data_IF_130624711021
#
_entry.id   IF_130624711021
#
_cell.length_a   1.000
_cell.length_b   1.000
_cell.length_c   1.000
_cell.angle_alpha   90.00
_cell.angle_beta   90.00
_cell.angle_gamma   90.00
#
_symmetry.space_group_name_H-M   'P 1'
#
loop_
_entity.id
_entity.type
_entity.pdbx_description
1 polymer ?
#
# COMPACT_ATOMS: atom_id res chain seq x y z
N UNK A 1 -10.32 12.13 -2.15
CA UNK A 1 -10.38 11.82 -1.00
C UNK A 1 -10.77 12.74 -0.10
N UNK A 2 -11.50 13.26 1.43
CA UNK A 2 -12.15 14.57 1.84
C UNK A 2 -10.74 15.45 2.18
N UNK A 3 -9.84 14.78 2.07
CA UNK A 3 -8.13 15.87 2.30
C UNK A 3 -8.32 16.01 1.00
N UNK A 4 -8.24 15.92 -0.19
CA UNK A 4 -7.90 16.54 -1.44
C UNK A 4 -6.43 15.92 -2.17
N UNK A 5 -6.40 14.66 -1.23
CA UNK A 5 -4.78 13.83 -1.69
C UNK A 5 -5.78 12.44 -2.31
N UNK A 6 -4.64 12.47 -3.58
CA UNK A 6 -4.22 10.85 -4.29
C UNK A 6 -3.60 10.38 -3.82
N UNK A 7 -3.57 9.06 -2.94
CA UNK A 7 -2.53 8.23 -2.83
C UNK A 7 -2.30 6.97 -3.45
N UNK A 8 -1.30 6.01 -3.80
CA UNK A 8 -1.40 5.03 -4.59
C UNK A 8 -0.83 3.96 -3.01
N UNK A 9 -1.28 3.00 -3.68
CA UNK A 9 -0.28 1.57 -2.65
C UNK A 9 0.68 1.04 -3.66
N UNK A 10 1.93 1.50 -3.16
CA UNK A 10 2.96 0.53 -3.70
C UNK A 10 2.82 -1.18 -2.92
N UNK A 11 2.62 -2.11 -3.72
CA UNK A 11 2.86 -3.55 -3.01
C UNK A 11 4.02 -3.87 -2.78
N UNK A 12 4.45 -3.84 -1.25
CA UNK A 12 2.96 -5.18 -0.06
C UNK A 12 2.57 -3.58 0.12
N UNK A 13 2.95 -3.07 0.57
CA UNK A 13 2.91 -2.28 2.05
C UNK A 13 3.24 -0.83 1.88
N UNK A 14 3.55 -0.07 0.91
CA UNK A 14 4.32 0.93 0.96
C UNK A 14 2.83 2.24 0.60
N UNK A 15 2.73 3.28 1.33
CA UNK A 15 1.51 4.08 0.40
C UNK A 15 2.75 5.15 -0.29
N UNK A 16 2.34 5.51 -1.61
CA UNK A 16 2.68 6.68 -1.93
C UNK A 16 1.91 8.13 -2.67
N UNK A 17 2.26 9.03 -2.95
CA UNK A 17 2.05 10.30 -3.00
C UNK A 17 2.58 10.89 -4.09
N UNK A 18 2.46 11.22 -5.66
CA UNK A 18 3.09 12.02 -6.59
C UNK A 18 4.60 11.14 -6.69
N UNK A 19 4.38 9.87 -7.05
CA UNK A 19 5.87 9.02 -7.25
C UNK A 19 6.57 9.02 -5.66
N UNK A 20 6.35 9.62 -5.12
CA UNK A 20 7.34 9.87 -3.67
C UNK A 20 6.40 8.99 -2.69
N UNK A 21 7.25 8.26 -1.28
CA UNK A 21 6.91 7.51 -0.18
C UNK A 21 6.24 8.44 0.58
N UNK A 22 4.88 8.39 0.95
CA UNK A 22 4.52 8.88 2.10
C UNK A 22 4.61 7.95 3.32
N UNK A 23 4.33 6.69 3.53
CA UNK A 23 4.43 5.96 4.40
C UNK A 23 4.57 4.46 4.11
N UNK A 24 3.83 3.49 5.22
CA UNK A 24 3.64 2.32 4.90
C UNK A 24 2.72 1.71 6.05
N UNK A 25 2.35 0.29 5.88
CA UNK A 25 1.42 -0.68 6.50
C UNK A 25 2.37 -2.14 6.91
N UNK A 26 2.26 -2.32 8.21
CA UNK A 26 2.89 -3.69 8.57
C UNK A 26 1.38 -4.66 9.14
N UNK A 27 1.06 -5.65 8.68
CA UNK A 27 0.42 -6.52 9.77
C UNK A 27 1.26 -7.83 9.74
N UNK A 28 1.35 -8.11 11.63
CA UNK A 28 1.66 -9.71 12.26
C UNK A 28 0.61 -9.97 12.48
N UNK A 29 0.85 -11.52 12.30
CA UNK A 29 -0.13 -12.15 13.21
C UNK A 29 0.77 -13.14 14.14
N UNK A 30 0.11 -13.08 15.34
CA UNK A 30 0.49 -14.06 16.01
C UNK A 30 -0.50 -15.19 16.46
N UNK A 31 0.06 -16.68 15.72
CA UNK A 31 -0.68 -17.56 15.35
C UNK A 31 -0.37 -18.90 16.99
N UNK A 32 -1.70 -19.23 18.06
CA UNK A 32 -1.27 -20.43 18.78
C UNK A 32 -2.54 -21.29 18.18
N UNK A 33 -1.65 -22.67 18.40
CA UNK A 33 -2.30 -23.92 18.22
C UNK A 33 -2.59 -23.86 16.99
N UNK A 34 -2.45 -23.49 16.06
CA UNK A 34 -2.38 -23.39 14.60
C UNK A 34 -3.90 -22.67 14.35
N UNK A 35 -4.38 -21.65 15.26
CA UNK A 35 -5.15 -20.46 14.63
C UNK A 35 -4.82 -19.27 14.84
N UNK A 36 -5.03 -18.16 14.03
CA UNK A 36 -4.29 -16.44 13.83
C UNK A 36 -5.53 -16.54 15.84
N UNK A 37 -4.95 -15.79 16.72
CA UNK A 37 -5.31 -15.66 17.58
C UNK A 37 -4.99 -14.02 18.18
N UNK A 38 -3.92 -13.50 17.29
CA UNK A 38 -4.42 -11.72 16.98
C UNK A 38 -3.23 -11.35 15.82
N UNK A 39 -3.98 -10.28 15.05
CA UNK A 39 -3.47 -9.48 13.86
C UNK A 39 -3.17 -8.03 14.32
N UNK A 40 -1.77 -7.53 14.43
CA UNK A 40 -1.41 -6.19 14.93
C UNK A 40 -1.19 -6.04 13.66
N UNK A 41 -1.81 -4.16 13.28
CA UNK A 41 -1.55 -3.56 12.23
C UNK A 41 -1.16 -2.44 12.34
N UNK A 42 0.34 -2.06 12.26
CA UNK A 42 1.15 -0.70 12.65
C UNK A 42 0.75 0.09 11.19
N UNK A 43 1.24 1.23 11.29
CA UNK A 43 0.69 2.02 10.00
C UNK A 43 1.81 3.43 10.60
N UNK A 44 2.43 3.79 9.51
CA UNK A 44 3.15 4.91 9.78
C UNK A 44 3.10 6.24 8.41
N UNK A 45 2.78 7.46 8.50
CA UNK A 45 2.49 7.89 7.84
C UNK A 45 3.16 9.57 8.01
N UNK A 46 3.76 9.77 6.94
CA UNK A 46 4.72 11.46 7.17
C UNK A 46 3.31 12.57 7.04
N UNK A 47 3.18 13.18 7.82
CA UNK A 47 2.18 13.85 7.41
C UNK A 47 2.46 15.61 7.86
N UNK A 48 3.31 16.31 8.59
CA UNK A 48 3.65 18.31 8.78
C UNK A 48 5.46 17.58 8.57
N UNK A 49 6.35 16.74 8.39
CA UNK A 49 7.18 16.32 8.34
C UNK A 49 7.84 17.84 7.06
N UNK A 50 9.06 18.61 6.85
CA UNK A 50 9.36 19.60 6.22
C UNK A 50 10.38 18.63 4.77
N UNK A 51 10.44 19.05 3.81
CA UNK A 51 11.96 18.76 3.18
C UNK A 51 12.90 18.24 3.89
N UNK A 52 13.55 19.24 4.87
CA UNK A 52 14.74 19.10 5.63
C UNK A 52 15.17 18.05 6.99
N UNK A 53 13.65 17.60 7.00
CA UNK A 53 13.34 16.54 8.32
C UNK A 53 13.13 15.50 8.18
N UNK A 54 13.30 15.09 6.71
CA UNK A 54 13.42 14.20 5.72
C UNK A 54 14.43 13.49 5.54
N UNK A 55 14.97 12.81 5.66
CA UNK A 55 16.50 11.83 6.29
C UNK A 55 17.02 11.22 4.50
N UNK A 56 15.94 10.51 4.19
CA UNK A 56 15.58 9.91 3.15
C UNK A 56 15.57 10.16 1.66
N UNK A 57 15.86 9.74 0.24
CA UNK A 57 15.35 10.29 -0.82
C UNK A 57 14.24 9.23 -1.63
N UNK A 58 13.69 10.29 -1.91
CA UNK A 58 11.82 9.75 -2.48
C UNK A 58 11.10 9.41 -1.48
N UNK A 59 11.29 9.92 -0.22
CA UNK A 59 10.06 10.45 0.38
C UNK A 59 9.47 11.80 0.41
N UNK A 60 8.34 11.92 0.86
CA UNK A 60 7.25 13.27 1.09
C UNK A 60 6.46 13.04 2.43
N UNK A 61 6.20 14.24 2.92
CA UNK A 61 4.78 14.19 3.65
C UNK A 61 3.68 14.69 3.33
N UNK A 62 2.54 14.68 4.00
CA UNK A 62 1.33 15.80 3.75
C UNK A 62 1.36 17.04 3.23
N UNK A 63 2.53 17.69 4.16
CA UNK A 63 2.80 19.06 3.92
C UNK A 63 3.30 19.41 3.00
N UNK A 64 4.31 18.78 2.56
CA UNK A 64 5.51 18.36 1.62
C UNK A 64 4.98 18.60 0.42
N UNK A 65 3.78 17.89 0.23
CA UNK A 65 3.10 17.41 -0.95
C UNK A 65 1.43 18.76 -1.22
N UNK A 66 1.00 19.47 -0.38
CA UNK A 66 0.01 20.39 -0.21
C UNK A 66 0.29 21.55 0.21
N UNK A 67 1.53 21.96 0.97
CA UNK A 67 2.12 23.15 1.77
C UNK A 67 1.16 23.49 2.87
N UNK A 68 0.37 22.66 3.33
CA UNK A 68 -0.87 23.06 4.30
C UNK A 68 -0.58 21.77 5.51
N UNK A 69 -0.51 22.46 6.76
CA UNK A 69 -0.21 21.42 8.26
C UNK A 69 -1.55 20.56 7.83
N UNK A 70 -1.75 19.36 8.88
CA UNK A 70 -2.65 18.51 8.77
C UNK A 70 -2.80 18.24 10.17
N UNK A 71 -3.83 18.74 10.67
CA UNK A 71 -4.42 18.12 12.27
C UNK A 71 -4.40 16.24 12.28
N UNK A 72 -2.95 15.71 13.29
CA UNK A 72 -2.59 14.48 13.45
C UNK A 72 -4.06 13.73 13.68
N UNK A 73 -4.72 14.56 14.89
CA UNK A 73 -5.94 13.66 15.83
C UNK A 73 -6.68 13.45 14.89
N UNK A 74 -7.34 14.39 13.73
CA UNK A 74 -8.19 14.47 13.21
C UNK A 74 -7.93 12.84 11.51
N UNK A 75 -6.77 13.50 11.18
CA UNK A 75 -6.30 12.70 10.18
C UNK A 75 -6.20 11.16 10.73
N UNK A 76 -5.61 10.88 12.03
CA UNK A 76 -5.43 9.41 12.77
C UNK A 76 -6.92 8.98 12.58
N UNK A 77 -8.05 9.63 13.28
CA UNK A 77 -9.38 9.07 13.12
C UNK A 77 -10.51 8.78 11.94
N UNK A 78 -9.85 9.34 11.11
CA UNK A 78 -10.87 9.23 9.35
C UNK A 78 -9.87 7.84 9.21
N UNK A 79 -8.50 7.70 9.71
CA UNK A 79 -8.01 6.44 9.46
C UNK A 79 -8.82 5.35 9.63
N UNK A 80 -8.59 5.58 11.36
CA UNK A 80 -9.17 4.56 12.08
C UNK A 80 -10.70 3.99 11.76
N UNK A 81 -11.57 5.26 11.70
CA UNK A 81 -12.65 4.53 11.01
C UNK A 81 -13.11 4.39 10.23
N UNK A 82 -12.40 4.50 8.92
CA UNK A 82 -12.29 3.70 7.70
C UNK A 82 -11.70 2.47 7.42
N UNK A 83 -10.91 1.99 8.28
CA UNK A 83 -10.20 1.25 8.42
C UNK A 83 -10.84 0.16 9.26
N UNK A 84 -12.19 0.46 10.30
CA UNK A 84 -12.27 -0.41 11.04
C UNK A 84 -14.21 -0.88 9.86
N UNK A 85 -14.45 -0.10 9.40
CA UNK A 85 -15.37 0.08 8.14
C UNK A 85 -15.02 -1.27 7.37
N UNK A 86 -14.01 -0.90 6.72
CA UNK A 86 -13.30 -2.27 5.75
C UNK A 86 -12.77 -3.44 6.57
N UNK A 87 -12.51 -3.70 7.89
CA UNK A 87 -12.19 -5.14 8.73
C UNK A 87 -13.49 -5.41 8.90
N UNK A 88 -14.76 -4.99 8.92
CA UNK A 88 -15.80 -5.66 9.76
C UNK A 88 -16.72 -6.52 8.76
N UNK A 89 -16.52 -5.69 7.45
CA UNK A 89 -17.34 -6.97 6.33
C UNK A 89 -16.28 -7.68 5.69
N UNK A 90 -16.46 -9.17 6.46
CA UNK A 90 -14.82 -10.64 5.63
C UNK A 90 -16.13 -10.86 4.45
N UNK A 91 -17.40 -10.15 4.18
CA UNK A 91 -17.81 -10.98 2.39
C UNK A 91 -16.72 -11.41 1.46
N UNK A 92 -17.15 -12.12 0.89
CA UNK A 92 -16.70 -12.57 -0.60
C UNK A 92 -17.07 -11.13 -1.74
N UNK A 93 -18.03 -10.70 -1.46
CA UNK A 93 -17.98 -9.17 -1.95
C UNK A 93 -17.20 -7.89 -1.95
N UNK A 94 -16.75 -8.16 -0.65
CA UNK A 94 -16.26 -7.07 -0.07
C UNK A 94 -14.88 -7.55 -0.19
N UNK A 95 -14.22 -8.70 -0.77
CA UNK A 95 -12.91 -9.09 -0.52
C UNK A 95 -12.81 -8.45 -2.32
N UNK A 96 -13.68 -8.77 -3.10
CA UNK A 96 -13.58 -7.96 -4.65
C UNK A 96 -13.60 -6.59 -5.04
N UNK A 97 -14.17 -6.29 -4.09
CA UNK A 97 -14.70 -4.95 -3.55
C UNK A 97 -13.01 -4.18 -3.19
N UNK A 98 -12.13 -4.73 -1.76
CA UNK A 98 -11.17 -4.15 -1.48
C UNK A 98 -10.04 -4.70 -2.80
N UNK A 99 -10.10 -5.46 -3.70
CA UNK A 99 -9.66 -6.04 -5.00
C UNK A 99 -9.20 -4.59 -6.25
N UNK A 100 -11.00 -4.50 -6.11
CA UNK A 100 -10.84 -3.38 -6.98
C UNK A 100 -10.06 -1.93 -6.35
N UNK A 101 -10.59 -1.77 -5.56
CA UNK A 101 -10.21 -0.78 -5.08
C UNK A 101 -8.41 -0.68 -4.99
N UNK A 102 -8.03 -1.97 -4.45
CA UNK A 102 -6.59 -1.37 -4.61
C UNK A 102 -5.57 -1.89 -5.97
N UNK A 103 -6.35 -2.34 -6.59
CA UNK A 103 -6.18 -2.10 -8.26
C UNK A 103 -6.45 -0.98 -9.08
N UNK A 104 -7.28 0.26 -8.56
CA UNK A 104 -7.63 1.44 -9.08
C UNK A 104 -6.84 2.32 -8.72
N UNK A 105 -5.96 1.71 -7.33
CA UNK A 105 -4.86 2.92 -7.05
C UNK A 105 -3.24 2.46 -6.92
N UNK A 106 -3.05 1.13 -7.40
CA UNK A 106 -1.88 0.36 -7.84
C UNK A 106 -1.08 1.15 -8.31
N UNK A 107 -0.10 2.11 -7.39
CA UNK A 107 1.10 2.72 -7.88
C UNK A 107 2.03 1.50 -9.13
N UNK A 108 2.12 2.05 -9.93
CA UNK A 108 3.24 1.82 -11.00
C UNK A 108 2.48 0.54 -12.09
N UNK A 109 0.89 0.30 -11.39
CA UNK A 109 0.24 -0.51 -12.68
C UNK A 109 0.21 0.14 -14.23
N UNK A 110 0.30 -1.26 -15.12
CA UNK A 110 0.02 -0.50 -16.57
C UNK A 110 1.94 -0.93 -16.45
N UNK A 111 3.00 -0.15 -15.89
CA UNK A 111 4.16 -0.41 -16.32
C UNK A 111 4.90 -1.51 -15.98
N UNK A 112 5.83 -0.98 -17.31
CA UNK A 112 6.80 -2.43 -16.51
C UNK A 112 8.15 -1.95 -15.64
N UNK A 113 8.58 -2.95 -14.88
CA UNK A 113 9.06 -3.21 -13.93
C UNK A 113 9.92 -3.97 -13.53
N UNK A 114 10.80 -3.68 -12.64
CA UNK A 114 11.98 -4.59 -12.17
C UNK A 114 10.94 -5.01 -10.87
N UNK A 115 10.91 -6.53 -10.89
CA UNK A 115 10.45 -7.50 -9.53
C UNK A 115 11.19 -8.16 -8.95
N UNK A 116 11.82 -7.96 -7.74
CA UNK A 116 12.41 -8.96 -6.75
C UNK A 116 11.72 -9.86 -5.81
N UNK A 117 12.03 -10.75 -6.14
CA UNK A 117 11.42 -12.14 -5.36
C UNK A 117 12.43 -13.18 -4.79
N UNK A 118 12.45 -14.33 -5.38
CA UNK A 118 13.24 -15.37 -5.66
C UNK A 118 14.40 -14.89 -5.88
N UNK A 119 14.36 -14.02 -7.37
CA UNK A 119 15.23 -13.94 -7.97
C UNK A 119 14.71 -12.65 -8.72
N UNK A 120 15.05 -12.04 -9.76
CA UNK A 120 14.81 -10.67 -10.53
C UNK A 120 13.92 -11.42 -11.27
N UNK A 121 12.86 -10.33 -11.85
CA UNK A 121 11.50 -10.43 -13.23
C UNK A 121 11.35 -9.11 -13.71
N UNK A 122 11.51 -8.93 -14.77
CA UNK A 122 11.14 -7.86 -15.62
C UNK A 122 9.61 -8.48 -16.21
N UNK A 123 8.75 -7.34 -15.93
CA UNK A 123 7.24 -7.83 -16.43
C UNK A 123 6.87 -6.45 -16.73
N UNK A 124 5.05 -6.42 -16.85
CA UNK A 124 4.31 -5.30 -16.99
C UNK A 124 3.56 -5.60 -15.48
N UNK A 125 3.60 -4.39 -14.33
CA UNK A 125 2.44 -4.91 -13.24
C UNK A 125 0.89 -5.06 -13.80
N UNK A 126 0.34 -5.85 -13.48
CA UNK A 126 -0.81 -6.42 -14.20
C UNK A 126 -2.30 -5.66 -13.13
N UNK A 127 -1.73 -5.84 -12.02
CA UNK A 127 -2.73 -5.73 -11.09
C UNK A 127 -2.27 -6.28 -9.25
N UNK A 128 -3.14 -7.03 -8.64
CA UNK A 128 -2.77 -7.42 -7.22
C UNK A 128 -4.53 -8.21 -7.48
N UNK A 129 -4.50 -9.63 -7.51
CA UNK A 129 -5.47 -10.68 -7.43
C UNK A 129 -6.33 -10.37 -6.21
N UNK A 130 -7.18 -11.31 -6.00
CA UNK A 130 -8.20 -11.34 -5.08
C UNK A 130 -7.85 -11.87 -3.53
N UNK A 131 -6.89 -12.37 -3.71
CA UNK A 131 -5.75 -13.13 -2.43
C UNK A 131 -4.28 -11.96 -2.35
N UNK A 132 -4.46 -10.97 -3.06
CA UNK A 132 -3.48 -9.94 -2.56
C UNK A 132 -1.83 -10.58 -2.93
N UNK A 133 -1.96 -11.15 -3.84
CA UNK A 133 -0.50 -11.47 -5.08
C UNK A 133 -0.53 -10.65 -5.85
N UNK A 134 0.71 -9.58 -6.06
CA UNK A 134 1.36 -9.27 -7.44
C UNK A 134 1.12 -9.98 -8.48
N UNK A 135 0.69 -9.82 -9.73
CA UNK A 135 0.12 -10.27 -10.76
C UNK A 135 0.87 -9.45 -11.87
N UNK A 136 2.31 -10.31 -12.50
CA UNK A 136 3.15 -9.74 -13.52
C UNK A 136 3.28 -10.29 -14.88
N UNK A 137 3.11 -9.76 -15.81
CA UNK A 137 3.28 -9.97 -17.40
C UNK A 137 4.53 -10.01 -17.61
N UNK A 138 4.80 -11.45 -17.71
CA UNK A 138 6.58 -11.42 -18.18
C UNK A 138 6.60 -12.10 -19.48
N UNK A 139 7.84 -12.11 -20.20
CA UNK A 139 7.48 -13.02 -21.83
C UNK A 139 7.28 -14.67 -21.51
N UNK A 140 7.74 -14.89 -20.12
CA UNK A 140 7.32 -16.34 -20.00
C UNK A 140 6.08 -16.38 -19.39
N UNK A 141 5.05 -15.56 -19.53
CA UNK A 141 3.64 -15.54 -19.35
C UNK A 141 3.65 -14.99 -17.96
N UNK A 142 1.61 -14.66 -17.61
CA UNK A 142 1.33 -14.60 -16.38
C UNK A 142 2.26 -15.14 -14.62
N UNK A 143 2.79 -14.62 -14.18
CA UNK A 143 3.64 -14.65 -12.88
C UNK A 143 2.46 -13.73 -11.64
N UNK A 144 2.63 -14.92 -10.28
CA UNK A 144 1.41 -14.48 -9.20
C UNK A 144 2.74 -14.54 -7.84
N UNK A 145 2.60 -13.48 -7.70
CA UNK A 145 3.77 -13.11 -6.19
C UNK A 145 3.54 -12.46 -4.69
N UNK A 146 3.32 -13.92 -4.19
CA UNK A 146 2.90 -13.39 -2.52
C UNK A 146 4.12 -12.66 -1.71
N UNK A 147 5.30 -12.70 -2.12
CA UNK A 147 6.42 -11.65 -1.21
C UNK A 147 7.35 -11.22 -2.50
N UNK A 148 7.55 -9.93 -1.72
CA UNK A 148 9.23 -9.81 -3.47
C UNK A 148 9.02 -8.11 -3.37
N UNK A 149 9.51 -7.13 -4.08
CA UNK A 149 9.91 -5.90 -3.82
C UNK A 149 10.08 -5.51 -5.50
N UNK A 150 8.82 -4.14 -5.90
CA UNK A 150 9.33 -3.62 -6.55
C UNK A 150 10.18 -2.86 -6.48
N UNK A 151 11.32 -2.44 -7.77
CA UNK A 151 12.20 -2.16 -7.79
C UNK A 151 12.19 -0.92 -9.12
N UNK A 152 11.94 0.38 -8.73
CA UNK A 152 12.64 1.39 -9.96
C UNK A 152 13.61 2.58 -9.53
#
# INVERSE_FOLDING_TARGET
AEHGVEAEVKWPNDIYIGGKKLGGILCETIIENGKTEKLIIGFGINVNQTKEEMTLYNMTSLYEYKGIEFNRCELLADIIVKLFEHLKDSSSDNTKYMEREVNSHLFAKGLTVTFESDKRYEGTLTGVGEDGALLLLTESGMKKFISGKIIM
#
